data_IF_669712415332
#
_entry.id   IF_669712415332
#
_cell.length_a   1.000
_cell.length_b   1.000
_cell.length_c   1.000
_cell.angle_alpha   90.00
_cell.angle_beta   90.00
_cell.angle_gamma   90.00
#
_symmetry.space_group_name_H-M   'P 1'
#
loop_
_entity.id
_entity.type
_entity.pdbx_description
1 polymer ?
#
# COMPACT_ATOMS: atom_id res chain seq x y z
N UNK A 1 -3.12 -36.13 25.94
CA UNK A 1 -2.84 -35.70 24.68
C UNK A 1 -4.20 -35.42 23.56
N UNK A 2 -5.14 -34.52 23.55
CA UNK A 2 -6.59 -34.23 22.87
C UNK A 2 -5.93 -34.80 21.51
N UNK A 3 -6.66 -36.00 20.89
CA UNK A 3 -6.99 -36.41 19.95
C UNK A 3 -7.76 -35.44 18.55
N UNK A 4 -6.67 -35.27 17.18
CA UNK A 4 -6.55 -34.46 16.56
C UNK A 4 -8.80 -34.60 15.96
N UNK A 5 -9.18 -35.67 16.37
CA UNK A 5 -11.32 -35.89 16.02
C UNK A 5 -11.44 -35.59 16.92
N UNK A 6 -11.11 -35.45 18.38
CA UNK A 6 -12.32 -34.56 19.76
C UNK A 6 -11.90 -33.21 19.44
N UNK A 7 -10.94 -32.30 18.43
CA UNK A 7 -10.43 -31.33 18.23
C UNK A 7 -12.00 -31.44 17.04
N UNK A 8 -11.81 -31.48 15.68
CA UNK A 8 -12.63 -32.11 14.65
C UNK A 8 -14.15 -32.16 15.60
N UNK A 9 -14.48 -33.20 16.20
CA UNK A 9 -15.63 -33.17 16.50
C UNK A 9 -16.32 -32.19 17.25
N UNK A 10 -15.51 -31.14 18.03
CA UNK A 10 -16.13 -30.02 18.76
C UNK A 10 -16.44 -28.78 17.75
N UNK A 11 -15.59 -28.54 16.77
CA UNK A 11 -15.42 -27.75 16.18
C UNK A 11 -16.86 -27.72 15.36
N UNK A 12 -17.31 -29.23 14.66
CA UNK A 12 -18.21 -29.59 13.93
C UNK A 12 -19.71 -29.08 14.66
N UNK A 13 -19.71 -30.00 15.64
CA UNK A 13 -20.61 -29.22 16.62
C UNK A 13 -20.64 -28.10 17.19
N UNK A 14 -19.96 -26.99 17.56
CA UNK A 14 -19.94 -25.76 17.59
C UNK A 14 -20.95 -24.83 15.77
N UNK A 15 -19.83 -25.32 15.00
CA UNK A 15 -20.34 -24.95 13.71
C UNK A 15 -22.07 -25.38 13.39
N UNK A 16 -22.85 -26.39 13.65
CA UNK A 16 -23.86 -27.15 13.97
C UNK A 16 -25.15 -25.84 14.72
N UNK A 17 -24.34 -25.67 15.36
CA UNK A 17 -25.28 -24.49 16.47
C UNK A 17 -25.43 -23.03 15.91
N UNK A 18 -24.42 -22.48 14.69
CA UNK A 18 -24.70 -21.12 14.26
C UNK A 18 -25.76 -20.93 13.42
N UNK A 19 -26.62 -21.99 12.66
CA UNK A 19 -27.39 -21.72 11.68
C UNK A 19 -29.09 -21.23 12.61
N UNK A 20 -28.92 -22.59 14.02
CA UNK A 20 -29.86 -22.27 15.21
C UNK A 20 -30.05 -20.54 15.61
N UNK A 21 -28.65 -20.09 15.76
CA UNK A 21 -28.47 -18.90 16.85
C UNK A 21 -28.86 -17.70 15.73
N UNK A 22 -28.36 -17.80 14.52
CA UNK A 22 -29.03 -17.14 13.08
C UNK A 22 -30.59 -17.11 13.35
N UNK A 23 -30.99 -18.47 12.93
CA UNK A 23 -32.44 -17.80 12.93
C UNK A 23 -33.20 -17.82 14.13
N UNK A 24 -32.54 -18.04 15.09
CA UNK A 24 -33.15 -17.44 16.41
C UNK A 24 -33.35 -16.06 16.87
N UNK A 25 -32.11 -15.32 15.99
CA UNK A 25 -31.70 -14.02 16.23
C UNK A 25 -31.48 -13.20 14.61
N UNK A 26 -32.49 -13.12 13.90
CA UNK A 26 -32.30 -13.00 12.58
C UNK A 26 -31.64 -10.99 12.22
N UNK A 27 -32.36 -10.49 13.33
CA UNK A 27 -32.10 -8.99 13.07
C UNK A 27 -30.74 -8.51 13.76
N UNK A 28 -30.14 -8.87 14.58
CA UNK A 28 -28.95 -8.29 15.08
C UNK A 28 -27.88 -8.81 14.02
N UNK A 29 -27.75 -10.31 13.28
CA UNK A 29 -27.45 -11.00 12.22
C UNK A 29 -27.61 -9.92 10.62
N UNK A 30 -28.71 -9.61 10.10
CA UNK A 30 -29.02 -8.78 9.27
C UNK A 30 -28.39 -7.39 9.25
N UNK A 31 -28.54 -7.06 10.86
CA UNK A 31 -27.63 -5.54 11.00
C UNK A 31 -26.46 -5.24 10.66
N UNK A 32 -25.74 -6.33 11.60
CA UNK A 32 -24.27 -6.90 11.24
C UNK A 32 -23.90 -6.90 10.00
N UNK A 33 -24.74 -7.90 8.88
CA UNK A 33 -24.41 -7.80 7.36
C UNK A 33 -24.70 -7.19 6.79
N UNK A 34 -25.77 -6.01 6.86
CA UNK A 34 -26.21 -4.78 6.32
C UNK A 34 -24.92 -3.67 7.03
N UNK A 35 -24.40 -3.98 7.94
CA UNK A 35 -22.85 -3.08 8.21
C UNK A 35 -21.75 -2.94 6.90
N UNK A 36 -21.54 -4.69 7.50
CA UNK A 36 -20.27 -4.73 6.60
C UNK A 36 -20.30 -4.63 5.02
N UNK A 37 -21.45 -5.24 4.78
CA UNK A 37 -22.09 -4.79 2.98
C UNK A 37 -21.81 -3.14 2.66
N UNK A 38 -22.40 -2.39 3.15
CA UNK A 38 -22.70 -0.65 3.60
C UNK A 38 -21.03 -0.20 3.65
N UNK A 39 -20.01 -0.64 4.38
CA UNK A 39 -19.12 -0.63 4.55
C UNK A 39 -18.16 -0.74 3.55
N UNK A 40 -18.44 -2.52 2.86
CA UNK A 40 -17.96 -2.58 1.72
C UNK A 40 -18.47 -1.49 0.32
N UNK A 41 -19.45 -1.45 0.22
CA UNK A 41 -19.59 -0.46 -1.07
C UNK A 41 -18.92 1.14 -1.06
N UNK A 42 -19.11 1.41 0.24
CA UNK A 42 -18.65 2.76 0.49
C UNK A 42 -17.51 2.94 0.08
N UNK A 43 -16.30 1.48 0.88
CA UNK A 43 -15.27 1.78 0.61
C UNK A 43 -14.74 1.29 -0.95
N UNK A 44 -15.44 0.56 -1.54
CA UNK A 44 -15.55 0.33 -3.01
C UNK A 44 -15.78 1.98 -3.93
N UNK A 45 -17.12 2.17 -3.61
CA UNK A 45 -17.38 3.53 -4.28
C UNK A 45 -16.01 4.76 -4.18
N UNK A 46 -15.87 4.96 -3.01
CA UNK A 46 -14.55 5.60 -2.67
C UNK A 46 -13.56 5.69 -3.44
N UNK A 47 -13.33 4.32 -3.79
CA UNK A 47 -11.79 3.57 -3.95
C UNK A 47 -11.74 4.05 -5.59
N UNK A 48 -12.85 4.10 -6.21
CA UNK A 48 -13.22 4.64 -7.95
C UNK A 48 -13.43 6.07 -8.10
N UNK A 49 -13.61 6.96 -7.16
CA UNK A 49 -13.74 8.34 -7.07
C UNK A 49 -12.81 8.76 -8.63
N UNK A 50 -12.87 9.95 -9.51
CA UNK A 50 -12.20 9.81 -9.91
C UNK A 50 -11.29 11.20 -9.05
N UNK A 51 -9.78 11.32 -9.49
CA UNK A 51 -8.97 11.91 -8.41
C UNK A 51 -8.20 12.66 -9.57
N UNK A 52 -7.87 14.30 -9.31
CA UNK A 52 -7.07 14.91 -10.12
C UNK A 52 -5.56 14.42 -9.94
N UNK A 53 -5.72 14.20 -11.21
CA UNK A 53 -4.17 14.03 -11.26
C UNK A 53 -2.82 15.04 -12.34
N UNK A 54 -1.93 14.87 -11.64
CA UNK A 54 -0.85 15.76 -12.62
C UNK A 54 -0.75 15.85 -13.49
N UNK A 55 -0.71 16.88 -14.46
CA UNK A 55 -0.70 17.06 -16.26
C UNK A 55 0.24 15.84 -16.76
N UNK A 56 1.46 16.36 -15.95
CA UNK A 56 2.93 15.63 -16.16
C UNK A 56 2.51 14.09 -15.50
N UNK A 57 2.37 12.90 -15.90
CA UNK A 57 3.16 11.63 -15.76
C UNK A 57 4.22 11.63 -15.73
N UNK A 58 5.01 11.64 -16.51
CA UNK A 58 6.60 11.28 -16.62
C UNK A 58 7.32 12.33 -16.02
N UNK A 59 8.19 11.85 -15.23
CA UNK A 59 9.08 12.55 -14.77
C UNK A 59 10.41 12.17 -15.68
N UNK A 60 10.88 13.60 -16.18
CA UNK A 60 11.74 14.41 -16.76
C UNK A 60 13.23 13.78 -16.83
N UNK A 61 14.12 13.82 -17.51
CA UNK A 61 15.48 12.74 -17.53
C UNK A 61 16.26 13.60 -16.20
N UNK A 62 16.41 14.59 -16.41
CA UNK A 62 16.87 15.43 -14.95
C UNK A 62 16.26 14.73 -13.71
N UNK A 63 15.44 14.88 -13.37
CA UNK A 63 14.77 14.28 -12.64
C UNK A 63 14.58 12.79 -12.54
N UNK A 64 15.19 11.61 -12.95
CA UNK A 64 15.19 10.77 -12.98
C UNK A 64 16.57 10.76 -12.52
N UNK A 65 17.56 11.03 -13.48
CA UNK A 65 19.16 10.95 -13.20
C UNK A 65 19.40 11.55 -11.42
N UNK A 66 19.03 12.87 -11.39
CA UNK A 66 18.76 13.42 -9.38
C UNK A 66 18.08 12.07 -8.83
N UNK A 67 16.90 11.38 -8.75
CA UNK A 67 15.95 10.56 -8.04
C UNK A 67 17.02 9.46 -7.65
N UNK A 68 17.93 8.60 -8.94
CA UNK A 68 18.84 7.73 -9.33
C UNK A 68 19.52 8.00 -8.23
N UNK A 69 20.45 9.05 -8.67
CA UNK A 69 21.30 9.83 -7.84
C UNK A 69 21.22 9.81 -6.45
N UNK A 70 20.06 10.31 -5.49
CA UNK A 70 20.02 10.17 -4.38
C UNK A 70 19.67 9.10 -3.83
N UNK A 71 19.03 7.94 -4.48
CA UNK A 71 19.16 6.42 -3.99
C UNK A 71 20.38 5.92 -4.03
N UNK A 72 21.55 6.23 -4.47
CA UNK A 72 22.33 5.73 -4.89
C UNK A 72 22.62 4.38 -6.14
N UNK A 73 21.45 4.74 -6.89
CA UNK A 73 21.40 3.27 -7.73
C UNK A 73 20.68 2.56 -7.22
N UNK A 74 19.97 2.31 -6.49
CA UNK A 74 19.55 0.76 -5.66
C UNK A 74 18.26 1.49 -4.97
N UNK A 75 17.43 -0.10 -5.10
CA UNK A 75 15.84 0.50 -5.34
C UNK A 75 15.88 0.55 -3.86
N UNK A 76 14.77 1.81 -3.52
CA UNK A 76 14.22 2.44 -1.83
C UNK A 76 13.11 1.46 -1.30
N UNK A 77 12.26 0.49 -2.54
CA UNK A 77 11.08 -0.13 -2.04
C UNK A 77 11.64 -1.11 -1.25
N UNK A 78 10.26 -2.08 -0.61
CA UNK A 78 10.95 -3.24 0.59
C UNK A 78 10.93 -4.06 -0.16
N UNK A 79 11.98 -4.87 0.45
CA UNK A 79 12.38 -6.43 0.19
C UNK A 79 12.44 -7.47 1.54
N UNK A 80 13.03 -8.19 1.69
CA UNK A 80 12.36 -9.28 2.76
C UNK A 80 12.66 -8.91 4.01
N UNK A 81 11.70 -9.02 4.82
CA UNK A 81 11.98 -8.59 6.16
C UNK A 81 11.64 -7.12 6.14
N UNK A 82 11.21 -6.13 5.53
CA UNK A 82 11.27 -5.12 5.67
C UNK A 82 11.48 -3.75 5.09
N UNK A 83 13.10 -4.53 4.97
CA UNK A 83 14.30 -3.79 4.45
C UNK A 83 14.87 -3.27 3.25
N UNK A 84 15.43 -2.50 3.18
CA UNK A 84 15.76 -1.85 1.79
C UNK A 84 15.88 -2.73 1.21
N UNK A 85 15.50 -3.16 -0.41
CA UNK A 85 15.43 -4.06 -1.42
C UNK A 85 16.76 -3.75 -2.05
N UNK A 86 17.77 -5.22 -2.72
CA UNK A 86 19.36 -5.05 -2.57
C UNK A 86 19.21 -4.87 -3.82
N UNK A 87 18.45 -4.94 -5.11
CA UNK A 87 18.20 -4.89 -5.83
C UNK A 87 18.61 -3.62 -7.12
N UNK A 88 19.24 -3.44 -8.09
CA UNK A 88 19.77 -2.14 -8.78
C UNK A 88 17.86 -1.42 -9.05
N UNK A 89 18.23 -0.12 -8.91
CA UNK A 89 16.87 0.65 -9.15
C UNK A 89 17.33 0.91 -11.20
N UNK A 90 16.12 0.79 -12.23
CA UNK A 90 16.07 1.18 -13.27
C UNK A 90 15.16 2.05 -13.61
N UNK A 91 13.42 2.04 -12.61
CA UNK A 91 12.80 2.69 -12.94
C UNK A 91 12.36 4.05 -11.54
N UNK A 92 12.23 4.67 -12.25
CA UNK A 92 11.44 5.81 -11.45
C UNK A 92 10.25 5.82 -11.74
N UNK A 93 9.54 5.93 -10.20
CA UNK A 93 8.31 5.38 -9.73
C UNK A 93 7.85 6.69 -9.19
N UNK A 94 5.99 6.65 -8.85
CA UNK A 94 5.40 7.77 -7.80
C UNK A 94 5.31 6.77 -6.49
N UNK A 95 5.75 7.55 -5.21
CA UNK A 95 5.31 6.69 -4.31
C UNK A 95 4.20 6.68 -3.99
N UNK A 96 3.79 7.87 -3.54
CA UNK A 96 2.08 7.72 -3.97
C UNK A 96 1.91 7.58 -5.57
N UNK A 97 0.93 6.77 -6.26
CA UNK A 97 0.46 6.65 -7.34
C UNK A 97 -0.20 7.84 -8.38
N UNK A 98 0.64 7.72 -9.25
CA UNK A 98 -0.11 9.14 -10.41
C UNK A 98 -1.78 8.91 -10.24
N UNK A 99 -1.90 7.93 -10.89
CA UNK A 99 -3.67 7.45 -11.16
C UNK A 99 -4.82 7.66 -9.82
N UNK A 100 -3.78 7.67 -8.77
CA UNK A 100 -4.62 8.13 -7.32
C UNK A 100 -4.07 9.26 -6.79
N UNK A 101 -3.91 10.42 -7.61
CA UNK A 101 -3.60 12.03 -7.41
C UNK A 101 -1.86 12.28 -6.58
N UNK A 102 -1.16 11.45 -7.15
CA UNK A 102 0.16 11.39 -6.94
C UNK A 102 0.78 12.82 -8.02
N UNK A 103 1.62 13.78 -7.32
CA UNK A 103 2.34 14.78 -7.75
C UNK A 103 3.25 13.97 -8.82
N UNK A 104 3.70 14.56 -10.02
CA UNK A 104 5.27 14.06 -10.45
C UNK A 104 6.32 15.09 -10.37
N UNK A 105 7.14 14.97 -9.53
CA UNK A 105 7.73 15.88 -8.02
C UNK A 105 9.01 14.87 -7.71
N UNK A 106 10.25 15.43 -6.92
CA UNK A 106 10.82 14.73 -6.64
C UNK A 106 10.88 14.16 -5.35
N UNK A 107 9.91 14.71 -4.66
CA UNK A 107 9.34 14.57 -3.20
C UNK A 107 8.46 12.94 -3.60
N UNK A 108 8.22 12.94 -4.25
CA UNK A 108 7.22 11.50 -4.88
C UNK A 108 7.66 10.49 -5.99
N UNK A 109 9.04 11.09 -6.17
CA UNK A 109 9.75 10.48 -6.76
C UNK A 109 10.54 8.96 -5.74
N UNK A 110 10.48 7.65 -6.29
CA UNK A 110 10.97 6.55 -5.87
C UNK A 110 11.89 6.09 -6.98
N UNK A 111 13.16 5.32 -6.71
CA UNK A 111 14.13 4.49 -7.36
C UNK A 111 13.11 3.33 -7.19
N UNK A 112 13.24 2.37 -8.41
CA UNK A 112 12.37 1.00 -7.61
C UNK A 112 13.30 0.22 -9.03
N UNK A 113 13.51 -1.34 -8.63
CA UNK A 113 14.02 -2.32 -9.38
C UNK A 113 12.44 -2.84 -10.11
N UNK A 114 12.56 -3.89 -11.43
CA UNK A 114 11.30 -4.06 -12.06
C UNK A 114 10.43 -4.95 -10.80
N UNK A 115 11.08 -5.65 -10.41
CA UNK A 115 10.31 -6.66 -9.08
C UNK A 115 9.36 -5.78 -8.37
N UNK A 116 9.90 -5.03 -7.33
CA UNK A 116 9.45 -3.92 -6.74
C UNK A 116 8.68 -3.53 -7.20
N UNK A 117 8.99 -2.81 -8.48
CA UNK A 117 7.82 -1.37 -9.30
C UNK A 117 6.52 -2.18 -9.68
N UNK A 118 6.59 -3.58 -10.37
CA UNK A 118 5.50 -4.41 -10.95
C UNK A 118 4.86 -4.84 -9.52
N UNK A 119 5.54 -5.07 -8.35
CA UNK A 119 4.66 -5.61 -7.07
C UNK A 119 4.03 -4.43 -6.37
N UNK A 120 4.77 -3.20 -6.57
CA UNK A 120 3.92 -2.45 -5.63
C UNK A 120 2.86 -1.83 -7.08
N UNK A 121 3.10 -1.58 -7.96
CA UNK A 121 1.76 -1.23 -9.00
C UNK A 121 1.66 0.24 -8.29
N UNK A 122 -0.25 0.29 -8.69
CA UNK A 122 -1.04 1.39 -8.13
C UNK A 122 -1.40 1.47 -6.78
N UNK A 123 -1.20 0.60 -5.80
CA UNK A 123 -1.36 0.46 -4.40
C UNK A 123 -0.64 1.64 -3.38
N UNK A 124 -1.41 2.32 -3.07
CA UNK A 124 -1.34 3.62 -2.04
C UNK A 124 -0.31 2.80 -0.85
N UNK A 125 0.79 3.37 -0.91
CA UNK A 125 1.60 3.12 0.42
C UNK A 125 0.48 3.58 1.64
N UNK A 126 0.98 2.86 3.20
CA UNK A 126 0.67 2.30 4.22
C UNK A 126 1.36 3.70 4.55
N UNK A 127 0.84 4.21 5.46
CA UNK A 127 1.36 5.69 6.70
C UNK A 127 2.98 4.89 7.40
N UNK A 128 3.18 3.30 7.95
CA UNK A 128 3.62 2.72 7.76
C UNK A 128 5.03 2.84 6.90
N UNK A 129 4.52 1.95 5.78
CA UNK A 129 5.52 2.02 4.68
C UNK A 129 6.48 3.38 4.06
N UNK A 130 5.80 4.38 4.46
CA UNK A 130 6.26 5.77 4.21
C UNK A 130 6.99 5.79 5.23
N UNK A 131 6.90 5.89 6.31
CA UNK A 131 7.47 6.09 7.60
C UNK A 131 9.02 5.60 7.68
N UNK A 132 8.66 3.89 7.00
CA UNK A 132 10.07 3.33 7.42
C UNK A 132 10.58 3.67 6.01
N UNK A 133 10.68 3.94 4.90
CA UNK A 133 11.22 4.03 4.01
C UNK A 133 12.02 5.94 3.78
N UNK A 134 11.33 6.74 4.75
CA UNK A 134 11.75 7.82 5.50
C UNK A 134 12.81 7.98 6.08
N UNK A 135 12.59 6.95 7.12
CA UNK A 135 13.34 6.45 8.35
C UNK A 135 14.76 5.89 7.46
N UNK A 136 14.96 5.06 6.62
CA UNK A 136 15.97 4.22 5.17
C UNK A 136 16.54 5.46 4.80
N UNK A 137 16.23 6.81 4.18
CA UNK A 137 16.42 7.78 3.82
C UNK A 137 17.70 8.18 4.17
N UNK A 138 17.37 8.19 5.70
CA UNK A 138 18.32 9.63 6.64
C UNK A 138 19.47 8.96 6.35
N UNK A 139 19.80 7.40 6.22
CA UNK A 139 21.16 6.81 6.10
C UNK A 139 21.93 7.00 4.73
N UNK A 140 21.02 7.18 3.82
CA UNK A 140 22.06 7.16 2.51
C UNK A 140 21.19 8.30 1.38
N UNK A 141 20.05 9.28 1.24
CA UNK A 141 20.21 10.36 1.02
C UNK A 141 21.45 11.18 1.46
N UNK A 142 21.66 12.49 0.34
CA UNK A 142 22.65 13.19 1.07
C UNK A 142 22.36 14.91 1.34
N UNK A 143 23.49 14.93 2.34
CA UNK A 143 22.85 15.81 3.29
C UNK A 143 22.41 16.64 2.62
N UNK A 144 21.24 17.61 3.43
CA UNK A 144 20.50 18.56 3.05
C UNK A 144 19.04 18.32 2.31
N UNK A 145 19.45 17.27 1.46
CA UNK A 145 18.50 16.89 0.75
C UNK A 145 17.07 16.20 1.32
N UNK A 146 15.86 16.34 1.20
CA UNK A 146 14.57 16.16 2.34
C UNK A 146 14.21 14.56 1.74
N UNK A 147 14.25 13.89 2.99
CA UNK A 147 14.03 12.71 2.93
C UNK A 147 12.18 12.15 3.31
N UNK A 148 11.65 13.25 2.67
CA UNK A 148 10.57 13.01 2.42
C UNK A 148 9.77 11.88 1.18
N UNK A 149 8.93 11.54 1.62
CA UNK A 149 8.33 10.34 0.73
C UNK A 149 6.97 10.48 0.60
N UNK A 150 6.86 10.75 -0.63
CA UNK A 150 5.47 10.86 -1.47
C UNK A 150 4.77 12.43 -1.11
N UNK A 151 4.34 12.63 -2.52
CA UNK A 151 3.23 14.14 -2.36
C UNK A 151 2.68 13.88 -3.05
N UNK A 152 1.20 14.42 -3.01
CA UNK A 152 0.06 14.32 -3.79
C UNK A 152 0.04 15.49 -4.68
N UNK A 153 -0.60 15.28 -6.03
CA UNK A 153 -1.16 16.52 -6.89
C UNK A 153 -1.95 17.60 -5.94
N UNK A 154 -1.56 18.74 -5.70
CA UNK A 154 -2.99 19.42 -5.37
C UNK A 154 -3.27 20.40 -6.87
N UNK A 155 -4.11 20.54 -6.82
CA UNK A 155 -4.66 21.62 -7.48
C UNK A 155 -4.59 23.17 -7.11
N UNK A 156 -3.39 23.81 -8.28
CA UNK A 156 -3.34 25.54 -7.82
C UNK A 156 -4.46 25.80 -8.80
#
# INVERSE_FOLDING_TARGET
MISPTAITDALTGLAAQIPVLVTANPVPFAVIAGFFVLIYAARAAARNRPVATDPSRLFSQAQRNEGFARAGGRCELDGFFFTRCKGQAHHGDHHFPWSRGGSTSMTNFVAACARCNTSKGAKIPSAWATMRMEARRRKYFPQGVPVKAGERFAHR
#
